data_IF_300404295425
#
_entry.id   IF_300404295425
#
_cell.length_a   1.000
_cell.length_b   1.000
_cell.length_c   1.000
_cell.angle_alpha   90.00
_cell.angle_beta   90.00
_cell.angle_gamma   90.00
#
_symmetry.space_group_name_H-M   'P 1'
#
loop_
_entity.id
_entity.type
_entity.pdbx_description
1 polymer ?
#
# COMPACT_ATOMS: atom_id res chain seq x y z
N UNK A 1 -28.72 20.66 15.87
CA UNK A 1 -27.92 19.14 15.46
C UNK A 1 -26.35 19.03 16.30
N UNK A 2 -26.83 18.85 17.40
CA UNK A 2 -25.57 18.39 18.36
C UNK A 2 -24.53 17.30 17.11
N UNK A 3 -23.50 17.48 16.41
CA UNK A 3 -22.72 16.61 15.55
C UNK A 3 -22.36 15.64 17.14
N UNK A 4 -22.23 14.06 16.86
CA UNK A 4 -21.51 13.28 17.69
C UNK A 4 -20.11 13.95 17.27
N UNK A 5 -19.27 14.46 18.07
CA UNK A 5 -17.71 13.96 18.11
C UNK A 5 -17.14 12.66 18.44
N UNK A 6 -16.72 12.65 17.84
CA UNK A 6 -15.78 11.42 17.42
C UNK A 6 -14.55 11.64 18.58
N UNK A 7 -14.03 10.03 19.36
CA UNK A 7 -12.87 10.88 20.07
C UNK A 7 -11.69 11.28 19.35
N UNK A 8 -11.54 10.59 17.85
CA UNK A 8 -10.66 11.57 17.02
C UNK A 8 -10.84 13.13 16.99
N UNK A 9 -12.23 13.33 16.55
CA UNK A 9 -12.12 15.11 16.46
C UNK A 9 -12.05 15.46 17.60
N UNK A 10 -12.49 14.96 19.25
CA UNK A 10 -11.75 15.62 20.24
C UNK A 10 -10.83 15.53 20.75
N UNK A 11 -9.46 14.72 20.31
CA UNK A 11 -8.25 14.89 20.31
C UNK A 11 -7.70 15.71 19.45
N UNK A 12 -8.21 16.04 18.60
CA UNK A 12 -7.90 16.80 17.59
C UNK A 12 -8.07 18.11 17.77
N UNK A 13 -8.96 18.80 18.49
CA UNK A 13 -9.31 19.98 19.23
C UNK A 13 -8.63 20.02 20.07
N UNK A 14 -8.02 18.79 21.09
CA UNK A 14 -7.24 19.13 22.25
C UNK A 14 -5.79 19.32 21.29
N UNK A 15 -5.40 19.27 20.66
CA UNK A 15 -3.97 19.23 19.86
C UNK A 15 -4.02 20.67 19.51
N UNK A 16 -4.81 20.91 18.59
CA UNK A 16 -4.90 22.41 18.48
C UNK A 16 -4.72 23.42 19.38
N UNK A 17 -5.79 23.17 20.28
CA UNK A 17 -5.79 23.85 21.28
C UNK A 17 -4.53 24.13 22.23
N UNK A 18 -3.62 23.15 22.32
CA UNK A 18 -2.53 22.73 22.85
C UNK A 18 -1.30 23.86 22.01
N UNK A 19 -1.34 23.37 20.68
CA UNK A 19 -0.66 24.43 19.78
C UNK A 19 -0.48 26.27 19.96
N UNK A 20 -1.96 26.44 19.64
CA UNK A 20 -2.16 27.95 20.84
C UNK A 20 -1.74 28.18 21.57
N UNK A 21 -2.36 27.44 22.50
CA UNK A 21 -1.76 27.83 24.26
C UNK A 21 -0.10 28.20 24.63
N UNK A 22 0.14 27.12 24.34
CA UNK A 22 1.48 26.54 24.52
C UNK A 22 2.88 26.86 23.73
N UNK A 23 2.39 26.85 22.26
CA UNK A 23 3.31 27.10 21.45
C UNK A 23 3.10 28.04 20.44
N UNK A 24 2.15 29.42 20.96
CA UNK A 24 2.01 30.25 20.08
C UNK A 24 1.88 30.38 18.63
N UNK A 25 1.32 29.08 18.29
CA UNK A 25 0.43 29.21 16.80
C UNK A 25 -0.83 29.96 16.71
N UNK A 26 -0.90 31.01 15.72
CA UNK A 26 -2.50 31.10 15.62
C UNK A 26 -3.36 29.73 14.92
N UNK A 27 -4.70 29.78 15.28
CA UNK A 27 -5.94 28.76 15.24
C UNK A 27 -5.97 28.34 13.79
N UNK A 28 -5.90 29.05 12.57
CA UNK A 28 -5.45 28.35 11.40
C UNK A 28 -4.21 27.76 10.94
N UNK A 29 -3.01 28.34 11.66
CA UNK A 29 -1.73 27.43 11.43
C UNK A 29 -1.99 26.29 12.05
N UNK A 30 -2.24 26.27 13.44
CA UNK A 30 -2.31 25.15 13.90
C UNK A 30 -3.20 23.91 13.72
N UNK A 31 -4.72 24.08 12.89
CA UNK A 31 -5.71 23.71 12.16
C UNK A 31 -4.65 22.74 10.84
N UNK A 32 -3.93 23.57 10.19
CA UNK A 32 -3.28 23.38 9.24
C UNK A 32 -2.35 22.17 9.08
N UNK A 33 -1.03 22.14 10.11
CA UNK A 33 -0.23 21.85 10.67
C UNK A 33 -0.99 20.56 11.22
N UNK A 34 -1.65 20.45 12.13
CA UNK A 34 -2.64 19.12 12.61
C UNK A 34 -2.70 17.74 11.28
N UNK A 35 -3.49 19.11 10.14
CA UNK A 35 -4.13 18.34 9.51
C UNK A 35 -2.97 17.52 8.52
N UNK A 36 -2.34 18.50 7.95
CA UNK A 36 -0.71 18.01 7.35
C UNK A 36 -0.11 16.28 7.98
N UNK A 37 0.19 16.81 9.59
CA UNK A 37 0.48 15.76 10.38
C UNK A 37 -0.29 14.75 10.25
N UNK A 38 -1.62 14.81 9.91
CA UNK A 38 -2.53 13.63 10.18
C UNK A 38 -2.46 12.89 8.72
N UNK A 39 -2.44 13.48 7.79
CA UNK A 39 -2.15 13.26 6.47
C UNK A 39 -0.47 12.35 6.08
N UNK A 40 0.04 12.35 7.08
CA UNK A 40 1.45 11.96 6.78
C UNK A 40 2.49 12.98 5.89
N UNK A 41 2.03 14.09 5.69
CA UNK A 41 2.89 15.01 4.99
C UNK A 41 3.44 15.67 5.88
N UNK A 42 4.82 16.09 5.32
CA UNK A 42 6.07 16.84 6.12
C UNK A 42 5.50 18.46 5.91
N UNK A 43 5.65 19.09 6.67
CA UNK A 43 5.73 20.84 7.02
C UNK A 43 6.59 21.69 8.49
N UNK A 44 6.18 22.66 7.86
CA UNK A 44 7.10 23.47 9.28
C UNK A 44 6.94 22.62 11.02
N UNK A 45 5.99 22.69 10.83
CA UNK A 45 5.59 22.24 12.13
C UNK A 45 5.33 20.60 12.47
N UNK A 46 5.62 19.81 11.77
CA UNK A 46 5.63 18.57 11.24
C UNK A 46 5.87 17.71 13.29
N UNK A 47 7.47 18.28 13.35
CA UNK A 47 7.98 17.24 14.85
C UNK A 47 7.42 18.27 16.03
N UNK A 48 6.74 19.57 16.04
CA UNK A 48 5.94 20.16 16.94
C UNK A 48 4.61 19.54 17.00
N UNK A 49 3.89 19.39 16.50
CA UNK A 49 2.42 18.24 16.05
C UNK A 49 2.78 17.22 16.86
N UNK A 50 3.94 16.55 16.23
CA UNK A 50 4.33 15.47 17.01
C UNK A 50 4.33 15.29 18.20
N UNK A 51 5.48 16.40 18.98
CA UNK A 51 6.00 16.21 20.42
C UNK A 51 4.40 16.71 21.05
N UNK A 52 3.87 17.51 20.74
CA UNK A 52 2.47 18.20 21.25
C UNK A 52 1.96 16.95 20.85
N UNK A 53 1.26 15.92 20.31
CA UNK A 53 -0.06 14.90 20.08
C UNK A 53 0.78 13.73 20.97
N UNK A 54 2.37 13.46 21.74
CA UNK A 54 2.61 12.68 22.32
C UNK A 54 2.25 13.23 23.89
N UNK A 55 2.44 14.39 24.21
CA UNK A 55 1.75 15.37 25.56
C UNK A 55 0.02 14.83 25.99
N UNK A 56 -0.42 15.12 24.71
CA UNK A 56 -1.88 14.74 24.89
C UNK A 56 -2.04 13.67 25.31
N UNK A 57 -1.42 12.70 24.53
CA UNK A 57 -1.79 11.07 24.63
C UNK A 57 -1.43 10.60 26.03
N UNK A 58 -0.28 11.18 26.39
CA UNK A 58 0.60 11.11 27.62
C UNK A 58 -0.61 10.85 28.72
N UNK A 59 -0.87 12.66 28.98
CA UNK A 59 -2.01 13.12 29.73
C UNK A 59 -3.53 12.08 29.59
N UNK A 60 -3.81 11.89 28.25
CA UNK A 60 -5.49 11.15 28.20
C UNK A 60 -4.81 9.65 29.13
N UNK A 61 -3.89 9.14 28.63
CA UNK A 61 -3.77 7.82 29.30
C UNK A 61 -2.79 7.65 30.88
N UNK A 62 -2.64 9.10 31.63
CA UNK A 62 -2.08 9.32 32.75
C UNK A 62 -0.98 8.43 32.81
N UNK A 63 -0.50 8.64 31.75
CA UNK A 63 1.50 8.23 31.78
C UNK A 63 1.88 9.31 31.64
N UNK A 64 3.15 9.49 32.26
CA UNK A 64 4.57 10.61 31.71
C UNK A 64 4.95 9.91 30.19
N UNK A 65 5.65 11.40 29.68
CA UNK A 65 5.65 11.31 28.19
C UNK A 65 6.99 10.10 27.77
N UNK A 66 7.84 10.54 28.87
CA UNK A 66 9.01 9.80 28.46
C UNK A 66 8.79 8.16 28.94
N UNK A 67 7.56 7.67 29.54
CA UNK A 67 7.15 6.38 29.74
C UNK A 67 6.46 5.54 28.61
N UNK A 68 6.01 6.47 27.78
CA UNK A 68 4.91 6.88 27.28
C UNK A 68 6.14 6.30 25.58
N UNK A 69 7.23 7.55 25.49
CA UNK A 69 8.49 6.64 24.39
C UNK A 69 9.18 6.06 24.67
N UNK A 70 9.22 5.47 25.42
CA UNK A 70 10.13 4.27 25.76
C UNK A 70 8.66 3.05 25.37
N UNK A 71 8.10 2.61 25.87
CA UNK A 71 6.55 1.53 25.05
C UNK A 71 6.48 1.96 24.12
N UNK A 72 6.07 2.76 23.37
CA UNK A 72 6.38 3.38 21.60
C UNK A 72 7.36 2.52 21.19
N UNK A 73 8.41 3.23 21.51
CA UNK A 73 9.98 2.96 21.15
C UNK A 73 10.25 1.05 21.05
N UNK A 74 9.60 0.49 22.52
CA UNK A 74 9.92 -1.31 22.57
C UNK A 74 9.19 -1.85 21.70
N UNK A 75 7.43 -1.26 21.49
CA UNK A 75 6.47 -1.72 20.75
C UNK A 75 7.10 -2.04 19.17
N UNK A 76 7.19 -1.00 18.73
CA UNK A 76 8.40 -0.26 17.44
C UNK A 76 9.47 -1.47 17.39
N UNK A 77 10.15 -1.49 18.01
CA UNK A 77 11.18 -2.73 17.92
C UNK A 77 10.69 -3.92 18.09
N UNK A 78 9.82 -4.71 18.57
CA UNK A 78 9.26 -5.65 18.71
C UNK A 78 8.14 -6.24 17.38
N UNK A 79 7.18 -5.15 16.70
CA UNK A 79 7.18 -5.24 15.44
C UNK A 79 8.13 -4.97 14.35
N UNK A 80 9.15 -4.36 14.48
CA UNK A 80 10.16 -4.51 12.91
C UNK A 80 10.53 -6.12 13.27
N UNK A 81 10.72 -6.98 14.78
CA UNK A 81 11.72 -8.07 14.84
C UNK A 81 10.65 -8.94 14.64
N UNK A 82 9.42 -9.05 14.52
CA UNK A 82 8.26 -9.90 14.19
C UNK A 82 8.22 -9.91 12.58
N UNK A 83 8.17 -8.59 11.96
CA UNK A 83 8.61 -8.49 10.34
C UNK A 83 9.99 -9.42 10.38
N UNK A 84 11.04 -8.83 10.45
CA UNK A 84 11.88 -9.55 10.22
C UNK A 84 12.33 -10.90 9.87
N UNK A 85 11.70 -11.59 11.15
CA UNK A 85 11.23 -13.10 11.37
C UNK A 85 10.73 -13.71 10.34
N UNK A 86 9.17 -12.75 10.04
CA UNK A 86 8.68 -13.20 8.72
C UNK A 86 9.08 -13.17 7.67
N UNK A 87 9.72 -12.06 7.08
CA UNK A 87 10.45 -11.86 5.98
C UNK A 87 11.96 -12.79 5.80
N UNK A 88 12.36 -12.92 6.53
CA UNK A 88 13.50 -14.02 6.55
C UNK A 88 12.59 -15.77 6.48
N UNK A 89 12.11 -16.06 7.25
CA UNK A 89 11.45 -17.47 6.75
C UNK A 89 10.43 -17.30 5.36
N UNK A 90 10.11 -16.16 4.67
CA UNK A 90 9.86 -16.34 3.31
C UNK A 90 10.84 -16.29 2.61
N UNK A 91 11.68 -15.66 2.68
CA UNK A 91 12.66 -15.44 1.59
C UNK A 91 13.18 -16.68 0.48
N UNK A 92 12.85 -17.88 1.54
CA UNK A 92 13.82 -19.32 0.64
C UNK A 92 12.24 -19.14 -0.35
N UNK A 93 10.79 -19.39 0.23
CA UNK A 93 10.02 -19.40 -0.63
C UNK A 93 9.83 -18.71 -1.97
N UNK A 94 10.02 -17.13 -1.55
CA UNK A 94 10.10 -16.03 -2.83
C UNK A 94 11.18 -16.73 -3.85
N UNK A 95 12.61 -17.25 -3.27
CA UNK A 95 13.63 -17.63 -4.13
C UNK A 95 13.05 -18.11 -4.52
N UNK A 96 12.18 -19.47 -3.94
CA UNK A 96 12.09 -20.83 -4.88
C UNK A 96 11.28 -20.03 -6.32
N UNK A 97 9.85 -19.30 -5.71
CA UNK A 97 9.24 -19.06 -6.52
C UNK A 97 9.51 -17.83 -7.72
N UNK A 98 10.77 -17.32 -7.49
CA UNK A 98 11.21 -16.91 -8.53
C UNK A 98 11.91 -17.81 -9.44
N UNK A 99 12.79 -18.56 -8.82
CA UNK A 99 13.32 -19.71 -10.00
C UNK A 99 12.72 -20.46 -11.03
N UNK A 100 11.37 -20.98 -10.41
CA UNK A 100 9.98 -21.61 -11.18
C UNK A 100 9.20 -20.60 -12.24
N UNK A 101 9.23 -19.42 -11.81
CA UNK A 101 8.78 -18.07 -12.68
C UNK A 101 9.76 -18.22 -13.88
N UNK A 102 11.23 -18.18 -13.23
CA UNK A 102 11.89 -17.79 -14.35
C UNK A 102 12.44 -19.07 -15.47
N UNK A 103 12.06 -19.96 -14.82
CA UNK A 103 11.87 -21.17 -15.77
C UNK A 103 10.84 -21.61 -16.62
N UNK A 104 9.59 -20.98 -16.56
CA UNK A 104 8.73 -21.05 -16.88
C UNK A 104 8.60 -20.06 -18.20
N UNK A 105 9.08 -18.91 -17.52
CA UNK A 105 9.43 -17.59 -18.67
C UNK A 105 11.02 -17.94 -20.28
N UNK A 106 11.67 -18.58 -19.23
CA UNK A 106 12.30 -19.36 -20.40
C UNK A 106 11.87 -20.91 -21.07
N UNK A 107 10.86 -21.51 -20.69
CA UNK A 107 10.05 -22.43 -21.63
C UNK A 107 9.35 -22.03 -22.22
N UNK A 108 8.81 -20.77 -22.01
CA UNK A 108 7.57 -19.64 -23.31
C UNK A 108 8.17 -19.08 -24.39
N UNK A 109 9.84 -18.85 -24.11
CA UNK A 109 10.42 -18.15 -24.71
C UNK A 109 11.13 -19.45 -25.98
N UNK A 110 10.97 -20.55 -25.38
CA UNK A 110 11.68 -21.96 -26.50
C UNK A 110 10.50 -22.17 -27.50
N UNK A 111 9.50 -21.97 -26.78
CA UNK A 111 8.38 -22.15 -28.00
C UNK A 111 8.11 -21.37 -28.82
N UNK A 112 8.37 -20.30 -28.30
CA UNK A 112 8.39 -18.84 -29.24
C UNK A 112 7.15 -18.37 -29.09
N UNK A 113 6.36 -18.32 -27.71
CA UNK A 113 5.20 -17.67 -27.27
C UNK A 113 6.07 -16.42 -27.13
N UNK A 114 7.02 -16.04 -26.41
CA UNK A 114 7.25 -14.93 -25.73
C UNK A 114 8.47 -14.49 -26.86
N UNK A 115 8.74 -13.43 -27.34
CA UNK A 115 10.01 -12.77 -27.59
C UNK A 115 11.02 -12.04 -27.02
N UNK A 116 12.21 -12.10 -27.36
CA UNK A 116 13.32 -11.67 -26.44
C UNK A 116 13.31 -10.45 -25.63
N UNK A 117 12.28 -9.54 -26.03
CA UNK A 117 11.90 -8.18 -26.03
C UNK A 117 10.65 -8.21 -24.94
N UNK A 118 10.30 -9.64 -24.57
CA UNK A 118 9.11 -10.12 -23.95
C UNK A 118 7.57 -9.35 -24.51
N UNK A 119 7.67 -9.29 -25.67
CA UNK A 119 6.60 -9.07 -25.93
C UNK A 119 5.87 -10.62 -26.59
N UNK A 120 4.71 -10.58 -26.46
CA UNK A 120 4.13 -11.75 -27.48
C UNK A 120 3.79 -12.04 -28.54
N UNK A 121 4.96 -12.96 -29.32
CA UNK A 121 4.92 -13.55 -30.39
C UNK A 121 3.89 -14.13 -30.54
N UNK A 122 2.57 -13.69 -31.81
CA UNK A 122 1.64 -14.39 -32.23
C UNK A 122 2.30 -15.39 -33.36
N UNK A 123 2.24 -16.70 -33.25
CA UNK A 123 2.49 -17.53 -34.22
C UNK A 123 2.56 -17.09 -35.40
N UNK A 124 4.22 -17.27 -35.85
CA UNK A 124 3.91 -17.29 -37.36
C UNK A 124 3.00 -18.33 -38.32
N UNK A 125 1.96 -17.77 -38.89
CA UNK A 125 0.77 -18.40 -39.75
C UNK A 125 1.81 -19.70 -40.60
N UNK A 126 2.23 -20.34 -40.21
CA UNK A 126 3.20 -21.29 -41.64
C UNK A 126 2.71 -21.57 -42.44
N UNK A 127 3.32 -21.25 -43.83
CA UNK A 127 2.10 -21.24 -45.12
C UNK A 127 1.24 -21.87 -45.23
N UNK A 128 0.12 -21.18 -44.99
CA UNK A 128 -1.51 -22.16 -45.98
C UNK A 128 -1.27 -21.43 -46.79
N UNK A 129 -1.48 -22.67 -47.73
CA UNK A 129 -1.73 -22.73 -49.01
C UNK A 129 -2.61 -21.42 -49.67
N UNK A 130 -2.95 -20.87 -50.48
CA UNK A 130 -3.79 -19.91 -50.78
C UNK A 130 -5.30 -20.07 -51.20
N UNK A 131 -5.61 -21.43 -51.05
CA UNK A 131 -6.94 -21.56 -51.07
C UNK A 131 -7.27 -22.11 -49.69
N UNK A 132 -7.09 -21.83 -48.45
CA UNK A 132 -7.08 -21.87 -47.37
C UNK A 132 -8.07 -20.71 -47.14
N UNK A 133 -9.15 -20.87 -47.07
CA UNK A 133 -9.72 -19.35 -46.36
C UNK A 133 -9.39 -19.02 -44.63
N UNK A 134 -9.31 -18.00 -44.17
CA UNK A 134 -8.97 -17.98 -43.20
C UNK A 134 -10.46 -17.69 -42.03
N UNK A 135 -11.34 -17.91 -42.19
CA UNK A 135 -12.76 -18.05 -41.82
C UNK A 135 -13.12 -19.64 -42.50
N UNK A 136 -12.71 -20.92 -41.66
CA UNK A 136 -13.36 -21.77 -42.18
C UNK A 136 -14.74 -22.34 -42.35
N UNK A 137 -14.81 -23.10 -43.03
CA UNK A 137 -16.49 -23.42 -43.62
C UNK A 137 -17.54 -22.81 -43.16
N UNK A 138 -18.35 -22.24 -43.90
CA UNK A 138 -19.39 -21.77 -43.29
C UNK A 138 -20.28 -22.55 -42.58
N UNK A 139 -21.04 -22.14 -40.83
CA UNK A 139 -21.78 -23.07 -39.82
C UNK A 139 -22.96 -23.59 -40.98
N UNK A 140 -22.78 -24.91 -41.06
CA UNK A 140 -24.28 -24.85 -41.67
C UNK A 140 -25.25 -24.96 -40.92
N UNK A 141 -26.54 -24.40 -40.85
CA UNK A 141 -27.32 -24.33 -40.11
C UNK A 141 -28.39 -25.87 -40.15
N UNK A 142 -28.17 -26.37 -39.13
CA UNK A 142 -29.25 -27.42 -38.75
C UNK A 142 -30.87 -26.96 -38.91
N UNK A 143 -31.29 -27.67 -40.12
CA UNK A 143 -33.25 -27.74 -39.98
C UNK A 143 -33.50 -28.04 -39.31
N UNK A 144 -34.68 -26.57 -38.69
CA UNK A 144 -35.25 -26.83 -37.53
C UNK A 144 -36.37 -27.66 -37.75
N UNK A 145 -36.43 -28.64 -36.98
CA UNK A 145 -37.22 -29.67 -36.97
C UNK A 145 -39.11 -29.18 -36.44
N UNK A 146 -40.00 -29.42 -37.33
CA UNK A 146 -41.24 -29.15 -37.13
C UNK A 146 -41.88 -29.41 -36.14
#
# INVERSE_FOLDING_TARGET
MTAITTAADAARELLVRRLVDEHELDEPTARDAVDRYRCGEDGPHHELVHRAGFEVYAELSGWDVDGLRVAVRESARRYVDRLRRITLAMAPVVREMQEHLAAAAAALRNVGVVGEDGTQRRPVMRDRPAWQSPYGPPARRSPRKR
#
